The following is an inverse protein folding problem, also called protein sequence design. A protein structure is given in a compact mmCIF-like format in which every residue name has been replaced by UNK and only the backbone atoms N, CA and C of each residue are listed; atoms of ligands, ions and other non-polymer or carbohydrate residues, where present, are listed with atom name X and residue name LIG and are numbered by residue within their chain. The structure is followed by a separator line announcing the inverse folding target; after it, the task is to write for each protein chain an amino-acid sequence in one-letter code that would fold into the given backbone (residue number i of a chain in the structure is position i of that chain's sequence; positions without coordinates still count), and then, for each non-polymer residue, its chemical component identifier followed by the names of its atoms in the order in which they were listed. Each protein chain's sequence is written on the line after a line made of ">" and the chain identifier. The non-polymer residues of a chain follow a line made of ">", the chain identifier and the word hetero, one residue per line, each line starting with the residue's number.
data_IF_409489059111
#
_entry.id   IF_409489059111
#
_cell.length_a   1.000
_cell.length_b   1.000
_cell.length_c   1.000
_cell.angle_alpha   90.00
_cell.angle_beta   90.00
_cell.angle_gamma   90.00
#
_symmetry.space_group_name_H-M   'P 1'
#
loop_
_entity.id
_entity.type
_entity.pdbx_description
1 polymer ?
#
# COMPACT_ATOMS: atom_id res chain seq x y z
N UNK A 1 -23.00 15.56 -2.63
CA UNK A 1 -22.84 15.76 -1.31
C UNK A 1 -21.91 14.48 -0.55
N UNK A 2 -21.67 15.01 0.74
CA UNK A 2 -20.86 13.74 1.27
C UNK A 2 -20.55 14.27 2.63
N UNK A 3 -20.30 13.42 3.62
CA UNK A 3 -20.04 13.69 5.10
C UNK A 3 -18.78 14.78 5.26
N UNK A 4 -18.73 15.51 6.18
CA UNK A 4 -17.05 15.78 6.61
C UNK A 4 -16.76 15.74 7.99
N UNK A 5 -15.46 15.08 8.18
CA UNK A 5 -15.34 14.45 9.87
C UNK A 5 -13.96 15.95 9.99
N UNK A 6 -14.97 16.54 11.21
CA UNK A 6 -14.12 17.49 11.57
C UNK A 6 -13.11 16.91 12.88
N UNK A 7 -13.22 15.77 13.20
CA UNK A 7 -12.35 15.85 14.59
C UNK A 7 -11.99 13.87 14.33
N UNK A 8 -11.17 13.96 13.23
CA UNK A 8 -10.52 12.11 12.57
C UNK A 8 -9.29 12.01 12.67
N UNK A 9 -9.20 11.00 13.29
CA UNK A 9 -7.64 10.76 14.05
C UNK A 9 -6.84 9.52 13.18
N UNK A 10 -5.61 8.87 13.04
CA UNK A 10 -5.47 7.88 12.85
C UNK A 10 -5.18 7.29 13.91
N UNK A 11 -5.06 5.72 13.12
CA UNK A 11 -5.94 4.89 14.16
C UNK A 11 -4.14 4.20 15.03
N UNK A 12 -3.00 4.67 14.55
CA UNK A 12 -1.39 4.98 15.21
C UNK A 12 -0.95 6.05 14.60
N UNK A 13 -0.25 6.53 15.56
CA UNK A 13 1.31 7.18 15.44
C UNK A 13 2.40 7.25 14.44
N UNK A 14 1.90 5.71 13.65
CA UNK A 14 2.96 5.38 12.76
C UNK A 14 2.07 4.22 11.69
N UNK A 15 3.19 4.36 10.98
CA UNK A 15 3.00 3.70 9.43
C UNK A 15 2.26 1.96 9.30
N UNK A 16 2.96 1.03 10.29
CA UNK A 16 2.40 -0.30 10.04
C UNK A 16 0.95 -0.39 10.82
N UNK A 17 0.85 0.02 11.83
CA UNK A 17 -0.31 0.15 12.92
C UNK A 17 -1.31 0.87 12.51
N UNK A 18 -0.84 2.41 11.55
CA UNK A 18 -2.13 3.03 11.44
C UNK A 18 -2.57 2.25 10.07
N UNK A 19 -2.33 1.63 9.45
CA UNK A 19 -2.31 0.66 8.41
C UNK A 19 -3.28 -0.43 8.52
N UNK A 20 -2.82 -1.28 9.26
CA UNK A 20 -3.59 -2.35 9.69
C UNK A 20 -4.74 -1.97 10.40
N UNK A 21 -5.25 -1.22 11.42
CA UNK A 21 -5.83 -0.27 11.56
C UNK A 21 -7.29 -0.04 10.87
N UNK A 22 -6.57 0.87 9.82
CA UNK A 22 -7.58 1.37 8.48
C UNK A 22 -7.83 -0.06 7.74
N UNK A 23 -7.49 -0.97 7.53
CA UNK A 23 -7.61 -2.28 6.71
C UNK A 23 -8.63 -3.13 7.09
N UNK A 24 -8.91 -3.10 9.01
CA UNK A 24 -9.66 -4.19 9.37
C UNK A 24 -10.43 -3.49 10.23
N UNK A 25 -10.40 -2.19 10.45
CA UNK A 25 -11.17 -1.02 11.32
C UNK A 25 -11.15 -1.87 12.59
N UNK A 26 -9.93 -2.04 13.32
CA UNK A 26 -9.75 -2.98 14.34
C UNK A 26 -8.37 -2.19 14.80
N UNK A 27 -8.52 -2.27 16.55
CA UNK A 27 -7.40 -1.61 17.02
C UNK A 27 -5.78 -2.75 16.73
N UNK A 28 -4.68 -2.15 15.63
CA UNK A 28 -3.39 -2.81 15.36
C UNK A 28 -3.19 -3.86 15.91
N UNK A 29 -3.11 -3.91 17.44
CA UNK A 29 -2.41 -5.01 18.54
C UNK A 29 -3.56 -6.47 18.14
N UNK A 30 -4.39 -6.06 17.77
CA UNK A 30 -5.23 -7.35 17.51
C UNK A 30 -5.24 -7.95 16.25
N UNK A 31 -5.24 -6.79 15.21
CA UNK A 31 -4.64 -6.99 14.26
C UNK A 31 -3.44 -7.96 14.26
N UNK A 32 -2.67 -8.25 15.25
CA UNK A 32 -1.17 -8.85 14.88
C UNK A 32 0.10 -7.41 14.49
N UNK A 33 -0.10 -6.50 14.70
CA UNK A 33 0.46 -5.30 14.28
C UNK A 33 1.35 -4.53 16.10
N UNK A 34 1.61 -4.48 16.31
CA UNK A 34 2.24 -3.96 17.64
C UNK A 34 3.11 -2.62 17.28
N UNK A 35 3.82 -2.68 16.27
CA UNK A 35 4.84 -1.22 16.03
C UNK A 35 5.54 -1.53 14.29
N UNK A 36 5.95 -0.56 14.16
CA UNK A 36 6.73 -0.32 12.48
C UNK A 36 7.47 -1.70 12.30
N UNK A 37 6.71 -2.38 11.12
CA UNK A 37 7.47 -3.53 11.02
C UNK A 37 9.44 -3.22 10.27
N UNK A 38 9.51 -3.56 11.10
CA UNK A 38 10.89 -3.49 10.33
C UNK A 38 11.94 -5.15 10.22
N UNK A 39 13.36 -4.94 9.63
CA UNK A 39 14.08 -6.31 9.68
C UNK A 39 14.04 -6.97 11.17
N UNK A 40 13.92 -6.17 12.27
CA UNK A 40 13.76 -7.07 13.51
C UNK A 40 13.05 -7.56 13.60
N UNK A 41 11.72 -6.80 13.01
CA UNK A 41 10.36 -7.25 14.03
C UNK A 41 9.46 -7.80 12.47
N UNK A 42 10.57 -8.77 11.60
CA UNK A 42 9.82 -9.39 10.29
C UNK A 42 9.43 -10.35 10.16
N UNK A 43 8.83 -10.73 11.28
CA UNK A 43 7.89 -11.86 11.80
C UNK A 43 6.69 -11.08 12.14
N UNK A 44 6.23 -10.20 12.31
CA UNK A 44 5.20 -9.03 12.87
C UNK A 44 4.79 -8.73 11.16
N UNK A 45 3.84 -8.77 10.99
CA UNK A 45 2.81 -8.86 10.12
C UNK A 45 1.54 -8.68 10.15
N UNK A 46 0.38 -7.90 9.62
CA UNK A 46 -1.10 -8.29 9.63
C UNK A 46 -1.68 -9.53 9.62
N UNK A 47 -2.78 -10.10 10.38
CA UNK A 47 -2.70 -11.70 10.72
C UNK A 47 -3.99 -12.10 9.76
N UNK A 48 -3.85 -12.93 8.96
CA UNK A 48 -4.67 -13.52 7.91
C UNK A 48 -5.84 -13.85 8.17
N UNK A 49 -6.24 -14.62 9.66
CA UNK A 49 -7.46 -14.49 9.91
C UNK A 49 -8.31 -12.89 10.25
N UNK A 50 -7.83 -11.98 9.92
CA UNK A 50 -7.91 -10.53 9.57
C UNK A 50 -8.54 -10.39 8.43
N UNK A 51 -10.29 -9.84 9.01
CA UNK A 51 -11.06 -9.71 7.85
C UNK A 51 -10.98 -8.26 6.97
N UNK A 52 -10.51 -7.98 6.07
CA UNK A 52 -10.13 -6.41 5.46
C UNK A 52 -11.24 -5.82 4.77
N UNK A 53 -11.34 -4.23 4.59
CA UNK A 53 -12.40 -4.01 3.93
C UNK A 53 -12.01 -4.29 2.36
N UNK A 54 -11.10 -4.46 1.74
CA UNK A 54 -10.80 -5.13 0.44
C UNK A 54 -11.22 -6.62 0.28
N UNK A 55 -11.08 -7.40 1.04
CA UNK A 55 -12.13 -8.78 1.61
C UNK A 55 -13.58 -8.57 1.26
N UNK A 56 -13.92 -7.26 2.70
CA UNK A 56 -15.41 -7.60 2.60
C UNK A 56 -16.23 -6.43 0.96
N UNK A 57 -15.60 -5.89 0.60
CA UNK A 57 -15.69 -5.31 -0.95
C UNK A 57 -15.76 -6.59 -2.14
N UNK A 58 -14.60 -7.49 -2.07
CA UNK A 58 -14.15 -8.08 -2.92
C UNK A 58 -15.67 -9.31 -3.07
N UNK A 59 -15.66 -9.69 -2.10
CA UNK A 59 -17.04 -11.03 -1.42
C UNK A 59 -18.54 -10.00 -2.17
N UNK A 60 -18.43 -8.69 -2.46
CA UNK A 60 -19.38 -7.78 -2.10
C UNK A 60 -19.59 -7.60 -4.21
N UNK A 61 -18.32 -8.44 -5.10
CA UNK A 61 -18.11 -7.96 -6.37
C UNK A 61 -17.66 -6.55 -6.66
N UNK A 62 -16.78 -6.04 -6.04
CA UNK A 62 -15.70 -5.17 -6.35
C UNK A 62 -14.38 -5.57 -6.87
N UNK A 63 -14.11 -5.11 -7.81
CA UNK A 63 -12.83 -4.73 -8.25
C UNK A 63 -11.58 -4.31 -7.20
N UNK A 64 -10.80 -5.01 -6.79
CA UNK A 64 -9.80 -4.66 -5.62
C UNK A 64 -8.74 -4.52 -5.94
N UNK A 65 -7.49 -3.08 -5.79
CA UNK A 65 -6.47 -3.00 -5.86
C UNK A 65 -5.80 -2.13 -4.90
N UNK A 66 -4.46 -2.11 -4.94
CA UNK A 66 -3.56 -1.73 -3.97
C UNK A 66 -2.30 -1.03 -4.35
N UNK A 67 -2.35 0.05 -4.45
CA UNK A 67 -0.67 0.83 -5.20
C UNK A 67 -0.11 1.83 -3.60
N UNK A 68 1.29 1.49 -4.10
CA UNK A 68 2.24 2.03 -3.12
C UNK A 68 2.55 1.22 -1.91
N UNK A 69 2.66 1.68 -0.41
CA UNK A 69 3.55 1.41 0.36
C UNK A 69 2.31 0.01 1.09
N UNK A 70 2.87 -0.96 1.16
CA UNK A 70 2.25 -1.70 1.88
C UNK A 70 2.60 -2.14 3.00
N UNK A 71 3.61 -2.35 3.23
CA UNK A 71 4.25 -2.30 4.98
C UNK A 71 3.65 -3.07 6.02
N UNK A 72 2.96 -3.91 5.96
CA UNK A 72 1.91 -4.73 6.60
C UNK A 72 2.11 -6.24 6.32
N UNK A 73 3.09 -6.66 5.87
CA UNK A 73 4.19 -7.98 5.82
C UNK A 73 4.65 -8.65 4.41
N UNK A 74 4.83 -7.56 3.32
CA UNK A 74 5.33 -8.47 2.27
C UNK A 74 6.73 -8.89 2.83
N UNK A 75 6.89 -10.42 1.77
CA UNK A 75 8.09 -11.38 1.98
C UNK A 75 9.67 -10.34 1.81
N UNK A 76 10.57 -10.75 3.20
CA UNK A 76 11.86 -9.99 3.12
C UNK A 76 12.37 -11.19 2.97
N UNK A 77 13.86 -11.27 2.17
CA UNK A 77 14.90 -12.43 2.90
C UNK A 77 13.95 -13.96 3.13
N UNK A 78 13.70 -14.20 1.61
CA UNK A 78 12.80 -15.75 1.21
C UNK A 78 11.91 -16.01 2.49
N UNK A 79 11.29 -15.11 3.11
CA UNK A 79 10.23 -15.53 4.18
C UNK A 79 8.97 -15.12 3.59
N UNK A 80 7.84 -16.21 3.74
CA UNK A 80 6.41 -15.74 2.98
C UNK A 80 5.68 -15.14 4.20
N UNK A 81 5.91 -13.81 3.81
CA UNK A 81 4.79 -13.08 4.49
C UNK A 81 3.37 -12.45 3.73
N UNK A 82 2.73 -12.78 4.49
CA UNK A 82 1.59 -12.03 3.76
C UNK A 82 1.50 -11.07 2.87
N UNK A 83 1.05 -10.94 1.51
CA UNK A 83 1.17 -9.79 0.89
C UNK A 83 -0.21 -9.00 0.90
N UNK A 84 -0.52 -7.94 -0.20
CA UNK A 84 -1.86 -7.69 -0.79
C UNK A 84 -2.62 -8.29 -1.29
N UNK A 85 -2.27 -9.21 -1.87
CA UNK A 85 -3.31 -10.67 -2.38
C UNK A 85 -3.96 -11.77 -1.21
N UNK A 86 -2.83 -11.61 -0.61
CA UNK A 86 -3.38 -12.52 0.87
C UNK A 86 -4.51 -11.67 1.76
N UNK A 87 -4.68 -10.76 1.41
CA UNK A 87 -5.33 -9.73 2.08
C UNK A 87 -6.69 -8.77 0.95
N UNK A 88 -7.11 -9.44 0.18
CA UNK A 88 -7.94 -9.41 -0.37
C UNK A 88 -8.12 -8.34 -1.47
N UNK A 89 -6.83 -7.99 -1.96
CA UNK A 89 -6.22 -6.86 -3.34
C UNK A 89 -6.40 -8.34 -4.51
N UNK A 90 -7.18 -8.13 -5.60
CA UNK A 90 -7.08 -8.24 -6.85
C UNK A 90 -6.24 -8.26 -7.78
N UNK A 91 -5.24 -7.17 -7.71
CA UNK A 91 -4.34 -6.09 -7.80
C UNK A 91 -3.60 -5.51 -7.15
N UNK A 92 -2.24 -5.58 -7.31
CA UNK A 92 -1.19 -4.95 -6.45
C UNK A 92 0.09 -4.41 -6.91
N UNK A 93 0.51 -3.09 -6.74
CA UNK A 93 1.80 -2.48 -7.36
C UNK A 93 2.29 -1.40 -5.99
N UNK A 94 3.31 -2.22 -5.46
CA UNK A 94 3.71 -1.52 -4.32
C UNK A 94 5.28 -1.84 -4.04
N UNK A 95 5.60 -1.33 -2.68
CA UNK A 95 6.81 -1.69 -2.28
C UNK A 95 6.59 -2.31 -0.53
N UNK A 96 7.53 -2.41 -0.18
CA UNK A 96 7.61 -3.29 1.16
C UNK A 96 7.79 -2.70 1.95
N UNK A 97 8.60 -1.34 2.00
CA UNK A 97 9.08 -0.42 2.94
C UNK A 97 8.79 1.05 2.01
N UNK A 98 9.98 1.08 1.67
CA UNK A 98 10.13 2.32 1.08
C UNK A 98 11.09 2.61 -0.63
N UNK A 99 11.00 3.33 -1.63
CA UNK A 99 11.53 3.36 -2.38
C UNK A 99 13.17 3.27 -2.84
N UNK A 100 13.97 2.23 -2.72
CA UNK A 100 15.19 2.61 -2.79
C UNK A 100 15.42 2.50 -4.48
N UNK A 101 16.60 3.09 -5.00
CA UNK A 101 17.33 3.82 -3.84
C UNK A 101 17.05 5.33 -3.57
N UNK A 102 16.17 5.83 -3.65
CA UNK A 102 15.51 7.34 -3.66
C UNK A 102 13.86 7.10 -4.34
N UNK A 103 13.14 8.02 -4.22
CA UNK A 103 12.25 8.25 -4.59
C UNK A 103 12.13 9.19 -6.27
N UNK A 104 13.12 9.27 -6.54
CA UNK A 104 13.77 9.22 -8.02
C UNK A 104 14.12 7.98 -8.81
N UNK A 105 13.72 7.92 -10.06
CA UNK A 105 14.16 6.26 -10.38
C UNK A 105 13.72 5.14 -9.42
N UNK A 106 12.82 4.86 -9.13
CA UNK A 106 13.36 3.68 -7.32
C UNK A 106 12.96 2.66 -8.93
N UNK A 107 13.83 1.28 -7.85
CA UNK A 107 13.67 -0.04 -8.58
C UNK A 107 13.15 -0.81 -7.52
N UNK A 108 12.48 -1.04 -6.34
CA UNK A 108 12.14 -1.63 -5.44
C UNK A 108 10.55 -2.18 -5.59
N UNK A 109 9.97 -1.48 -6.70
CA UNK A 109 8.69 -1.85 -7.14
C UNK A 109 8.41 -3.43 -7.65
N UNK A 110 7.06 -3.87 -6.95
CA UNK A 110 6.34 -5.43 -7.06
C UNK A 110 5.01 -5.31 -7.82
N UNK A 111 5.13 -5.20 -8.59
CA UNK A 111 3.64 -5.97 -9.21
C UNK A 111 3.05 -7.35 -9.36
N UNK A 112 2.27 -7.51 -8.43
CA UNK A 112 1.96 -8.72 -7.92
C UNK A 112 2.41 -10.06 -7.61
N UNK A 113 3.46 -9.26 -6.88
CA UNK A 113 4.84 -10.18 -6.32
C UNK A 113 6.27 -10.22 -7.18
N UNK A 114 5.92 -9.84 -8.19
CA UNK A 114 7.14 -9.63 -9.50
C UNK A 114 8.09 -8.67 -9.31
N UNK A 115 9.32 -8.35 -9.15
CA UNK A 115 10.53 -6.81 -9.33
C UNK A 115 9.89 -6.85 -10.74
N UNK A 116 9.72 -5.33 -10.58
CA UNK A 116 9.87 -4.41 -12.29
C UNK A 116 10.96 -3.87 -12.85
N UNK A 117 11.80 -3.88 -12.49
CA UNK A 117 13.46 -2.90 -11.89
C UNK A 117 13.07 -1.84 -11.61
N UNK A 118 14.35 -1.15 -12.54
CA UNK A 118 13.97 0.40 -12.29
C UNK A 118 12.71 1.08 -13.03
N UNK A 119 12.18 1.63 -12.78
CA UNK A 119 11.50 2.58 -13.04
C UNK A 119 12.03 4.06 -13.63
N UNK A 120 11.70 4.39 -14.46
CA UNK A 120 12.13 6.26 -14.45
C UNK A 120 10.87 6.80 -14.13
N UNK A 121 11.16 8.10 -12.98
CA UNK A 121 10.31 9.10 -12.80
C UNK A 121 10.10 9.42 -11.14
N UNK A 122 9.50 9.71 -10.81
CA UNK A 122 8.49 10.19 -9.44
C UNK A 122 8.36 8.64 -8.62
N UNK A 123 8.33 8.25 -7.57
CA UNK A 123 7.33 7.15 -6.85
C UNK A 123 6.14 7.47 -6.71
N UNK A 124 5.82 8.42 -6.23
CA UNK A 124 4.34 9.52 -6.44
C UNK A 124 3.47 9.04 -7.72
N UNK A 125 4.40 9.28 -8.99
CA UNK A 125 3.57 9.71 -10.11
C UNK A 125 3.38 8.22 -11.30
N UNK A 126 4.53 7.77 -10.27
CA UNK A 126 4.41 6.21 -10.95
C UNK A 126 3.59 5.27 -9.94
N UNK A 127 3.18 5.39 -8.82
CA UNK A 127 2.11 4.98 -8.71
C UNK A 127 0.91 5.42 -8.77
N UNK A 128 0.74 6.65 -9.00
CA UNK A 128 -0.61 6.96 -9.85
C UNK A 128 -0.94 6.45 -11.22
N UNK A 129 0.36 6.57 -12.27
CA UNK A 129 0.06 5.96 -13.47
C UNK A 129 -0.32 5.02 -13.58
N UNK A 130 0.44 3.93 -12.69
CA UNK A 130 -0.02 2.38 -12.39
C UNK A 130 -1.33 2.47 -11.95
N UNK A 131 -2.13 2.84 -11.05
CA UNK A 131 -3.65 3.47 -10.70
C UNK A 131 -4.36 3.58 -11.70
N UNK A 132 -3.96 4.19 -12.71
CA UNK A 132 -4.25 5.04 -13.69
C UNK A 132 -4.79 3.83 -14.89
N UNK A 133 -3.28 2.98 -15.06
CA UNK A 133 -3.45 1.83 -16.05
C UNK A 133 -4.75 0.93 -15.61
N UNK A 134 -4.64 0.51 -14.45
CA UNK A 134 -4.99 -0.49 -13.76
C UNK A 134 -6.70 -0.01 -13.95
N UNK A 135 -7.15 1.27 -13.88
CA UNK A 135 -8.88 1.60 -13.80
C UNK A 135 -9.15 1.49 -15.33
N UNK A 136 -7.88 1.51 -16.07
CA UNK A 136 -8.35 1.97 -17.66
C UNK A 136 -8.45 1.03 -18.25
N UNK A 137 -7.51 -0.06 -18.17
CA UNK A 137 -6.95 -1.00 -18.60
C UNK A 137 -6.88 -2.63 -18.27
N UNK A 138 -7.26 -2.34 -17.14
CA UNK A 138 -7.21 -3.74 -16.19
C UNK A 138 -8.66 -4.38 -15.39
N UNK A 139 -9.35 -3.66 -15.31
CA UNK A 139 -10.29 -3.89 -14.33
C UNK A 139 -11.39 -4.19 -15.72
N UNK A 140 -12.83 -4.61 -15.49
CA UNK A 140 -13.91 -4.55 -16.08
C UNK A 140 -14.69 -3.29 -15.41
N UNK A 141 -14.91 -2.74 -16.62
CA UNK A 141 -15.66 -1.29 -16.91
C UNK A 141 -16.66 -1.26 -15.96
N UNK A 142 -17.69 -2.53 -15.62
CA UNK A 142 -18.78 -2.45 -15.26
C UNK A 142 -18.46 -2.74 -13.95
N UNK A 143 -17.38 -3.11 -13.25
CA UNK A 143 -17.62 -3.59 -11.75
C UNK A 143 -17.21 -2.47 -10.94
N UNK A 144 -17.93 -2.42 -9.78
CA UNK A 144 -17.40 -1.27 -8.64
C UNK A 144 -16.06 -1.83 -8.42
N UNK A 145 -15.88 -0.49 -8.08
CA UNK A 145 -14.05 -1.01 -7.76
C UNK A 145 -13.61 -0.27 -6.26
N UNK A 146 -12.93 -0.95 -5.46
CA UNK A 146 -11.92 -0.39 -4.26
C UNK A 146 -10.96 -0.39 -4.38
N UNK A 147 -10.30 1.10 -4.87
CA UNK A 147 -8.85 1.10 -4.94
C UNK A 147 -8.00 1.89 -3.58
N UNK A 148 -7.32 0.81 -3.22
CA UNK A 148 -6.36 1.62 -1.96
C UNK A 148 -4.99 2.20 -2.40
N UNK A 149 -4.66 3.22 -2.47
CA UNK A 149 -3.77 4.20 -3.05
C UNK A 149 -2.70 5.31 -2.29
N UNK A 150 -1.72 4.22 -1.32
CA UNK A 150 -0.83 4.80 -0.27
C UNK A 150 0.19 5.48 -0.28
N UNK A 151 0.65 6.63 -0.98
CA UNK A 151 2.41 7.29 -1.22
C UNK A 151 3.01 7.02 0.17
N UNK A 152 4.16 6.46 -0.56
CA UNK A 152 5.95 6.65 0.41
C UNK A 152 5.93 7.90 0.89
N UNK A 153 5.67 8.65 0.12
CA UNK A 153 5.86 10.16 0.81
C UNK A 153 5.46 10.87 1.40
N UNK A 154 5.86 11.88 2.29
CA UNK A 154 6.91 12.05 2.63
C UNK A 154 8.47 12.13 3.52
N UNK A 155 8.12 10.62 3.18
CA UNK A 155 9.13 9.35 3.64
C UNK A 155 10.97 10.03 3.11
N UNK A 156 11.69 9.94 4.10
CA UNK A 156 13.20 9.86 4.09
C UNK A 156 13.38 8.74 2.69
N UNK A 157 14.81 8.84 1.53
CA UNK A 157 15.02 10.25 1.13
C UNK A 157 14.14 10.83 0.60
N UNK A 158 13.77 12.30 0.87
CA UNK A 158 13.27 13.04 0.01
C UNK A 158 13.92 12.98 -1.46
N UNK A 159 13.11 12.83 -2.28
CA UNK A 159 13.19 13.73 -3.71
C UNK A 159 12.05 13.84 -4.34
N UNK A 160 11.98 15.37 -5.26
CA UNK A 160 11.36 16.16 -5.75
C UNK A 160 11.94 16.75 -6.90
N UNK A 161 10.60 16.78 -8.22
CA UNK A 161 11.26 17.74 -9.20
C UNK A 161 11.80 19.01 -8.96
N UNK A 162 12.88 19.42 -9.66
CA UNK A 162 13.82 20.40 -9.75
C UNK A 162 12.57 21.73 -9.42
N UNK A 163 12.01 21.63 -10.30
CA UNK A 163 10.94 22.86 -10.60
C UNK A 163 9.49 23.13 -9.27
N UNK A 164 9.57 22.41 -8.73
CA UNK A 164 8.46 21.96 -7.63
C UNK A 164 9.65 22.33 -6.24
N UNK A 165 10.89 22.28 -5.88
CA UNK A 165 11.88 22.77 -5.06
C UNK A 165 12.02 23.87 -5.05
N UNK A 166 12.26 24.73 -5.97
CA UNK A 166 12.64 26.20 -6.48
C UNK A 166 11.96 26.86 -6.46
N UNK A 167 10.58 26.59 -5.74
CA UNK A 167 9.25 27.97 -5.49
C UNK A 167 9.20 27.73 -4.22
#
# INVERSE_FOLDING_TARGET
>A
GGVRFTDFHSGAPSCSPSRATFLTGRHHYRAGVYSVITERLHKMHLLESETTIAEALKENGYATAHFGKWHLGMPVNNRKNPTPADHGFDYWFGLVNGPGPSHKNPTQFLRNGKRVGQIKGYSCQIVVDEALTWLNEKRDDDEPFFLNLWFNEPHAPIAAPDEIVSQ
#
